data_IF_733586132379
#
_entry.id   IF_733586132379
#
_cell.length_a   1.000
_cell.length_b   1.000
_cell.length_c   1.000
_cell.angle_alpha   90.00
_cell.angle_beta   90.00
_cell.angle_gamma   90.00
#
_symmetry.space_group_name_H-M   'P 1'
#
loop_
_entity.id
_entity.type
_entity.pdbx_description
1 polymer ?
#
# COMPACT_ATOMS: atom_id res chain seq x y z
N UNK A 1 26.20 3.29 68.91
CA UNK A 1 25.00 2.48 67.85
C UNK A 1 24.25 2.73 68.18
N UNK A 2 23.03 3.62 67.85
CA UNK A 2 21.64 3.58 68.47
C UNK A 2 20.44 2.35 67.92
N UNK A 3 20.02 1.70 69.18
CA UNK A 3 19.24 0.52 68.36
C UNK A 3 18.19 0.84 68.51
N UNK A 4 17.89 2.27 67.83
CA UNK A 4 16.32 2.42 67.18
C UNK A 4 16.39 3.13 65.75
N UNK A 5 16.97 3.03 64.91
CA UNK A 5 17.12 3.88 63.79
C UNK A 5 16.75 2.79 62.23
N UNK A 6 15.37 2.06 63.19
CA UNK A 6 14.64 1.89 61.98
C UNK A 6 13.64 2.58 61.73
N UNK A 7 13.50 2.75 60.30
CA UNK A 7 12.28 3.64 59.59
C UNK A 7 11.32 2.39 60.38
N UNK A 8 10.63 3.10 60.97
CA UNK A 8 9.01 2.80 61.32
C UNK A 8 7.61 2.95 60.99
N UNK A 9 8.27 3.81 60.04
CA UNK A 9 7.07 4.07 58.50
C UNK A 9 7.30 3.47 57.15
N UNK A 10 8.46 2.29 57.12
CA UNK A 10 7.95 1.60 56.27
C UNK A 10 7.08 0.06 56.66
N UNK A 11 5.89 0.75 55.92
CA UNK A 11 4.31 -0.14 55.89
C UNK A 11 4.93 -1.66 55.55
N UNK A 12 4.29 -2.68 56.18
CA UNK A 12 4.66 -4.38 56.51
C UNK A 12 4.44 -4.82 55.30
N UNK A 13 5.35 -5.35 54.55
CA UNK A 13 5.36 -5.88 53.12
C UNK A 13 4.91 -6.90 53.01
N UNK A 14 3.58 -7.48 54.53
CA UNK A 14 2.63 -8.40 54.11
C UNK A 14 1.30 -6.99 53.72
N UNK A 15 0.97 -6.77 53.30
CA UNK A 15 0.40 -5.79 52.58
C UNK A 15 0.34 -5.63 51.02
N UNK A 16 1.27 -6.19 50.36
CA UNK A 16 1.37 -6.45 48.94
C UNK A 16 -0.09 -7.49 48.60
N UNK A 17 -0.30 -7.60 47.52
CA UNK A 17 -1.59 -8.05 46.98
C UNK A 17 -0.20 -8.81 46.46
N UNK A 18 -0.68 -10.75 46.30
CA UNK A 18 -0.14 -11.40 45.62
C UNK A 18 0.10 -11.04 43.78
N UNK A 19 1.38 -11.39 43.59
CA UNK A 19 1.63 -11.39 42.03
C UNK A 19 1.84 -12.24 41.69
N UNK A 20 0.94 -12.61 40.44
CA UNK A 20 0.41 -13.75 39.88
C UNK A 20 0.83 -13.54 37.51
N UNK A 21 1.71 -14.60 37.42
CA UNK A 21 2.16 -13.98 36.32
C UNK A 21 0.47 -13.87 34.85
N UNK A 22 0.68 -13.09 34.49
CA UNK A 22 0.04 -12.83 33.79
C UNK A 22 0.01 -13.43 32.35
N UNK A 23 -1.22 -14.17 32.06
CA UNK A 23 -0.96 -15.44 30.57
C UNK A 23 -1.87 -14.61 29.26
N UNK A 24 -1.72 -14.52 28.37
CA UNK A 24 -2.62 -14.10 27.47
C UNK A 24 -3.62 -15.24 26.91
N UNK A 25 -5.04 -15.21 27.01
CA UNK A 25 -6.27 -16.24 26.90
C UNK A 25 -6.06 -16.59 25.58
N UNK A 26 -4.76 -17.53 24.96
CA UNK A 26 -4.97 -17.56 23.58
C UNK A 26 -5.75 -18.94 23.13
N UNK A 27 -6.65 -19.24 22.02
CA UNK A 27 -7.01 -20.24 21.58
C UNK A 27 -6.23 -21.49 21.84
N UNK A 28 -6.70 -22.44 22.77
CA UNK A 28 -6.41 -23.70 22.90
C UNK A 28 -5.76 -23.84 24.05
N UNK A 29 -5.32 -22.73 24.73
CA UNK A 29 -4.46 -22.77 25.80
C UNK A 29 -5.82 -23.75 27.03
N UNK A 30 -5.11 -24.40 27.99
CA UNK A 30 -5.73 -25.59 28.97
C UNK A 30 -5.65 -24.65 29.77
N UNK A 31 -7.04 -24.03 30.59
CA UNK A 31 -6.76 -23.47 32.24
C UNK A 31 -7.75 -24.48 32.80
N UNK A 32 -7.22 -23.58 34.51
CA UNK A 32 -8.04 -24.97 35.29
C UNK A 32 -8.79 -23.67 36.39
N UNK A 33 -9.92 -23.33 36.62
CA UNK A 33 -10.18 -22.14 37.28
C UNK A 33 -10.58 -22.62 38.76
N UNK A 34 -9.91 -21.96 39.63
CA UNK A 34 -9.51 -22.53 40.93
C UNK A 34 -10.77 -22.64 41.52
N UNK A 35 -11.86 -21.62 41.67
CA UNK A 35 -13.17 -21.50 42.17
C UNK A 35 -14.07 -22.92 41.89
N UNK A 36 -13.84 -23.72 41.55
CA UNK A 36 -14.76 -24.88 41.00
C UNK A 36 -13.97 -26.08 40.09
N UNK A 37 -12.61 -26.13 39.77
CA UNK A 37 -12.21 -27.12 39.47
C UNK A 37 -12.50 -27.15 37.88
N UNK A 38 -13.22 -26.58 37.45
CA UNK A 38 -13.53 -26.63 36.07
C UNK A 38 -12.10 -26.43 34.98
N UNK A 39 -12.03 -27.87 34.37
CA UNK A 39 -10.93 -27.98 32.98
C UNK A 39 -11.36 -27.70 32.18
N UNK A 40 -10.80 -26.57 30.95
CA UNK A 40 -10.81 -26.61 29.54
C UNK A 40 -9.82 -25.91 28.63
N UNK A 41 -10.02 -26.01 27.24
CA UNK A 41 -9.34 -25.13 26.64
C UNK A 41 -9.77 -23.93 26.20
N UNK A 42 -9.19 -22.66 26.27
CA UNK A 42 -9.94 -21.70 25.57
C UNK A 42 -10.28 -21.53 24.22
N UNK A 43 -11.66 -20.87 23.82
CA UNK A 43 -12.42 -20.68 22.38
C UNK A 43 -12.33 -19.37 22.40
N UNK A 44 -12.36 -18.42 23.41
CA UNK A 44 -12.15 -16.87 22.93
C UNK A 44 -11.78 -16.43 24.34
N UNK A 45 -12.22 -14.49 24.33
CA UNK A 45 -12.31 -13.70 25.38
C UNK A 45 -13.55 -13.04 24.68
N UNK A 46 -14.33 -12.58 25.28
CA UNK A 46 -15.48 -11.89 25.37
C UNK A 46 -15.76 -10.59 26.22
N UNK A 47 -15.92 -9.68 25.71
CA UNK A 47 -16.27 -8.28 26.93
C UNK A 47 -18.34 -8.42 26.83
N UNK A 48 -18.21 -8.35 27.98
CA UNK A 48 -19.67 -8.28 28.65
C UNK A 48 -19.88 -6.69 29.21
N UNK A 49 -21.18 -6.52 29.73
CA UNK A 49 -21.28 -5.24 30.17
C UNK A 49 -20.43 -5.46 31.85
N UNK A 50 -20.90 -7.17 32.25
CA UNK A 50 -19.80 -7.01 33.59
C UNK A 50 -18.38 -7.35 33.43
N UNK A 51 -17.77 -7.00 32.75
CA UNK A 51 -16.34 -7.37 32.52
C UNK A 51 -15.86 -8.04 31.36
N UNK A 52 -14.40 -8.64 31.09
CA UNK A 52 -14.19 -9.44 30.34
C UNK A 52 -14.21 -10.70 30.73
N UNK A 53 -14.49 -12.00 29.84
CA UNK A 53 -15.01 -13.06 30.28
C UNK A 53 -13.91 -14.41 29.31
N UNK A 54 -13.57 -15.16 29.74
CA UNK A 54 -12.37 -16.22 28.70
C UNK A 54 -13.74 -17.14 29.04
N UNK A 55 -13.92 -17.60 27.57
CA UNK A 55 -14.60 -19.29 27.39
C UNK A 55 -14.01 -20.58 27.38
N UNK A 56 -14.00 -21.20 27.82
CA UNK A 56 -13.53 -22.35 27.99
C UNK A 56 -14.52 -23.26 27.97
N UNK A 57 -14.33 -24.53 27.41
CA UNK A 57 -14.51 -26.08 26.61
C UNK A 57 -13.70 -26.83 27.35
N UNK A 58 -14.72 -28.05 27.93
CA UNK A 58 -14.08 -29.11 28.53
C UNK A 58 -14.21 -30.06 27.13
N UNK A 59 -13.55 -31.80 27.77
CA UNK A 59 -13.14 -32.76 26.76
C UNK A 59 -14.44 -33.16 26.06
N UNK A 60 -15.77 -32.83 26.81
CA UNK A 60 -17.03 -33.07 26.65
C UNK A 60 -18.27 -32.86 26.04
N UNK A 61 -17.01 -31.21 25.43
CA UNK A 61 -17.61 -30.16 24.67
C UNK A 61 -18.21 -29.20 25.55
N UNK A 62 -18.09 -29.21 26.62
CA UNK A 62 -19.24 -27.94 28.05
C UNK A 62 -18.57 -26.90 27.58
N UNK A 63 -19.12 -25.97 26.94
CA UNK A 63 -18.63 -24.49 27.09
C UNK A 63 -19.24 -23.86 28.52
N UNK A 64 -18.11 -23.01 28.93
CA UNK A 64 -18.30 -22.17 29.91
C UNK A 64 -17.88 -20.66 30.12
N UNK A 65 -18.21 -19.62 31.06
CA UNK A 65 -17.63 -18.46 30.58
C UNK A 65 -17.49 -17.93 32.53
N UNK A 66 -16.18 -17.85 32.16
CA UNK A 66 -15.30 -17.39 33.62
C UNK A 66 -14.55 -16.13 33.38
N UNK A 67 -15.09 -15.12 34.37
CA UNK A 67 -14.86 -13.67 34.35
C UNK A 67 -12.91 -13.84 34.63
N UNK A 68 -12.13 -13.09 34.06
CA UNK A 68 -11.00 -12.75 34.33
C UNK A 68 -10.48 -12.07 34.84
N UNK A 69 -10.35 -12.59 36.39
CA UNK A 69 -9.93 -12.28 37.90
C UNK A 69 -8.35 -12.79 38.10
N UNK A 70 -7.74 -11.50 38.65
CA UNK A 70 -6.40 -11.98 39.00
C UNK A 70 -6.22 -13.47 39.54
N UNK A 71 -5.28 -13.69 39.34
CA UNK A 71 -5.00 -15.34 39.91
C UNK A 71 -6.14 -16.34 39.90
N UNK A 72 -7.34 -16.42 39.16
CA UNK A 72 -8.37 -17.01 39.37
C UNK A 72 -8.04 -17.95 38.37
N UNK A 73 -7.09 -18.69 37.76
CA UNK A 73 -6.49 -19.85 36.82
C UNK A 73 -5.51 -20.47 37.15
N UNK A 74 -5.35 -21.86 36.82
CA UNK A 74 -4.28 -22.35 36.86
C UNK A 74 -3.81 -22.82 35.22
N UNK A 75 -2.34 -22.66 34.91
CA UNK A 75 -1.83 -23.04 33.69
C UNK A 75 -0.81 -24.12 34.01
N UNK A 76 -1.15 -25.21 33.79
CA UNK A 76 -0.04 -26.06 33.95
C UNK A 76 0.02 -26.37 35.43
N UNK A 77 -0.73 -26.17 36.34
CA UNK A 77 -0.38 -25.86 37.55
C UNK A 77 -0.18 -25.01 38.43
N UNK A 78 0.45 -23.86 37.44
CA UNK A 78 0.84 -22.93 38.09
C UNK A 78 -0.36 -21.76 38.53
N UNK A 79 -0.44 -21.23 39.26
CA UNK A 79 -1.52 -20.06 39.08
C UNK A 79 -1.24 -18.69 38.55
N UNK A 80 -2.06 -18.22 37.94
CA UNK A 80 -1.96 -17.23 36.81
C UNK A 80 -2.88 -16.08 36.41
N UNK A 81 -3.06 -15.05 36.41
CA UNK A 81 -3.96 -14.27 35.82
C UNK A 81 -4.72 -14.21 34.39
N UNK A 82 -5.64 -15.23 33.86
CA UNK A 82 -5.28 -14.66 32.28
C UNK A 82 -5.82 -13.51 31.98
N UNK A 83 -5.45 -12.90 30.59
CA UNK A 83 -5.47 -11.78 30.06
C UNK A 83 -5.90 -11.59 28.50
N UNK A 84 -6.63 -10.76 28.15
CA UNK A 84 -7.26 -10.74 26.90
C UNK A 84 -5.44 -10.93 26.16
N UNK A 85 -6.17 -11.54 24.74
CA UNK A 85 -4.71 -11.63 23.83
C UNK A 85 -4.39 -10.69 23.21
N UNK A 86 -3.39 -9.52 23.21
CA UNK A 86 -3.43 -8.61 22.14
C UNK A 86 -3.92 -9.14 21.07
N UNK A 87 -4.51 -8.02 19.95
CA UNK A 87 -5.04 -8.46 18.50
C UNK A 87 -3.50 -8.62 17.74
N UNK A 88 -3.83 -9.59 16.75
CA UNK A 88 -2.80 -10.05 15.74
C UNK A 88 -2.10 -8.96 15.24
N UNK A 89 -1.13 -8.55 15.27
CA UNK A 89 -0.61 -7.38 14.50
C UNK A 89 -1.39 -7.43 12.87
N UNK A 90 -2.42 -6.25 12.05
CA UNK A 90 -2.59 -6.28 10.73
C UNK A 90 -1.37 -6.97 10.29
N UNK A 91 -1.27 -8.17 9.14
CA UNK A 91 -0.23 -8.12 8.41
C UNK A 91 -0.22 -7.68 7.36
N UNK A 92 1.21 -6.89 7.23
CA UNK A 92 1.69 -5.60 6.36
C UNK A 92 1.71 -6.57 4.77
N UNK A 93 0.96 -5.70 3.78
CA UNK A 93 0.94 -6.19 2.22
C UNK A 93 2.76 -6.15 1.78
N UNK A 94 2.22 -8.19 1.60
CA UNK A 94 4.10 -8.21 0.76
C UNK A 94 4.13 -7.94 -0.27
N UNK A 95 3.41 -7.37 -1.06
CA UNK A 95 3.01 -6.78 -2.13
C UNK A 95 3.29 -5.39 -2.78
N UNK A 96 3.77 -4.51 -3.61
CA UNK A 96 3.69 -2.80 -4.06
C UNK A 96 2.22 -3.31 -5.22
N UNK A 97 1.75 -1.85 -5.14
CA UNK A 97 0.63 -1.53 -6.21
C UNK A 97 1.21 -2.53 -7.53
N UNK A 98 2.16 -2.02 -8.31
CA UNK A 98 2.34 -2.86 -9.71
C UNK A 98 2.47 -4.44 -9.29
N UNK A 99 2.38 -4.88 -7.74
CA UNK A 99 2.98 -6.49 -7.79
C UNK A 99 3.90 -7.15 -7.76
N UNK A 100 5.00 -6.07 -7.69
CA UNK A 100 6.58 -6.98 -7.20
C UNK A 100 6.47 -7.08 -5.80
N UNK A 101 7.62 -7.61 -4.80
CA UNK A 101 7.51 -7.51 -3.89
C UNK A 101 7.76 -6.02 -3.02
N UNK A 102 7.45 -6.27 -1.54
CA UNK A 102 7.65 -5.26 -0.96
C UNK A 102 8.83 -4.95 -0.22
N UNK A 103 9.89 -4.14 -0.16
CA UNK A 103 10.83 -3.94 -0.05
C UNK A 103 10.76 -3.07 1.68
N UNK A 104 10.81 -3.79 2.33
CA UNK A 104 10.62 -3.19 3.91
C UNK A 104 12.48 -2.46 4.26
N UNK A 105 11.97 -1.20 4.96
CA UNK A 105 13.28 -0.46 5.78
C UNK A 105 13.86 0.31 3.99
N UNK A 106 13.22 0.92 3.29
CA UNK A 106 13.91 1.64 1.69
C UNK A 106 14.75 2.39 2.94
N UNK A 107 16.09 2.35 3.20
CA UNK A 107 16.99 3.50 2.92
C UNK A 107 17.10 4.56 1.70
N UNK A 108 16.94 6.01 1.89
CA UNK A 108 16.87 6.79 0.63
C UNK A 108 17.85 6.55 -0.16
N UNK A 109 18.23 5.95 -1.08
CA UNK A 109 19.29 5.63 -1.95
C UNK A 109 19.55 6.90 -3.06
N UNK A 110 20.92 7.31 -3.15
CA UNK A 110 20.42 8.41 -4.45
C UNK A 110 20.18 7.97 -5.00
N UNK A 111 19.17 9.05 -5.97
CA UNK A 111 18.43 9.19 -7.25
C UNK A 111 19.19 8.88 -8.82
N UNK A 112 19.01 7.41 -9.05
CA UNK A 112 20.06 7.16 -10.49
C UNK A 112 19.74 8.52 -11.17
N UNK A 113 20.70 8.17 -12.11
CA UNK A 113 20.89 9.67 -13.10
C UNK A 113 20.13 9.23 -14.10
N UNK A 114 19.27 8.38 -14.44
CA UNK A 114 18.04 8.08 -15.09
C UNK A 114 16.91 8.62 -14.86
N UNK A 115 16.05 8.90 -15.67
CA UNK A 115 14.16 9.38 -15.48
C UNK A 115 13.16 9.23 -16.15
N UNK A 116 11.88 8.97 -15.91
CA UNK A 116 11.17 8.81 -16.84
C UNK A 116 10.50 10.14 -16.64
N UNK A 117 9.48 10.66 -17.97
CA UNK A 117 9.31 11.91 -18.27
C UNK A 117 7.87 11.53 -18.87
N UNK A 118 6.88 11.96 -18.15
CA UNK A 118 5.47 11.76 -18.62
C UNK A 118 4.65 12.81 -19.12
N UNK A 119 3.75 12.86 -19.90
CA UNK A 119 3.14 14.31 -20.73
C UNK A 119 2.30 15.16 -19.58
N UNK A 120 1.58 14.39 -18.72
CA UNK A 120 0.71 15.24 -17.76
C UNK A 120 0.74 15.06 -16.09
N UNK A 121 0.48 15.75 -15.36
CA UNK A 121 0.79 15.79 -13.64
C UNK A 121 -0.42 14.36 -13.34
N UNK A 122 -1.51 13.75 -14.40
CA UNK A 122 -1.99 13.14 -13.99
C UNK A 122 -1.08 11.76 -14.29
N UNK A 123 -0.74 11.75 -15.12
CA UNK A 123 0.14 10.37 -15.43
C UNK A 123 1.18 10.16 -14.29
N UNK A 124 1.58 11.60 -13.93
CA UNK A 124 2.96 11.91 -12.90
C UNK A 124 1.98 11.08 -11.72
N UNK A 125 0.79 11.42 -11.32
CA UNK A 125 0.22 10.32 -9.69
C UNK A 125 -0.39 9.60 -10.45
N UNK A 126 -0.48 8.87 -11.18
CA UNK A 126 -0.95 7.25 -11.57
C UNK A 126 0.31 6.29 -11.28
N UNK A 127 1.29 7.13 -11.95
CA UNK A 127 2.76 6.23 -12.15
C UNK A 127 3.44 6.54 -10.94
N UNK A 128 2.91 7.39 -10.03
CA UNK A 128 3.59 7.67 -8.57
C UNK A 128 2.61 6.53 -7.99
N UNK A 129 1.26 6.45 -8.16
CA UNK A 129 0.15 5.53 -7.07
C UNK A 129 0.92 4.00 -7.29
N UNK A 130 0.81 3.87 -8.50
CA UNK A 130 0.81 2.25 -9.16
C UNK A 130 2.59 1.44 -8.47
N UNK A 131 3.46 2.13 -9.75
CA UNK A 131 4.55 1.89 -9.14
C UNK A 131 6.04 3.06 -8.80
N UNK A 132 4.97 3.93 -8.02
CA UNK A 132 6.19 4.80 -6.93
C UNK A 132 7.09 3.87 -5.62
N UNK A 133 6.42 2.72 -5.48
CA UNK A 133 7.58 2.12 -4.43
C UNK A 133 8.78 1.60 -5.22
N UNK A 134 8.24 1.20 -6.42
CA UNK A 134 9.52 0.12 -7.24
C UNK A 134 10.38 1.30 -8.07
N UNK A 135 9.87 2.32 -7.93
CA UNK A 135 11.08 3.39 -8.75
C UNK A 135 11.84 4.31 -7.86
N UNK A 136 10.73 4.37 -6.55
CA UNK A 136 11.71 4.31 -5.28
C UNK A 136 13.01 3.18 -4.85
N UNK A 137 12.75 1.76 -5.43
CA UNK A 137 13.72 1.04 -4.78
C UNK A 137 14.81 1.27 -6.29
N UNK A 138 14.76 1.43 -7.23
CA UNK A 138 15.59 1.88 -8.26
C UNK A 138 16.10 2.90 -8.41
N UNK A 139 15.81 3.75 -7.77
CA UNK A 139 15.78 5.31 -7.88
C UNK A 139 15.72 6.38 -8.90
N UNK A 140 14.75 5.81 -9.51
CA UNK A 140 13.81 6.84 -10.82
C UNK A 140 13.07 7.28 -10.15
N UNK A 141 13.56 8.72 -10.97
CA UNK A 141 12.26 10.07 -10.70
C UNK A 141 11.57 10.48 -11.89
N UNK A 142 10.58 10.73 -11.74
CA UNK A 142 9.63 11.11 -12.44
C UNK A 142 9.35 12.29 -13.06
N UNK A 143 9.18 13.14 -14.08
CA UNK A 143 8.93 14.72 -14.08
C UNK A 143 7.82 14.62 -15.17
N UNK A 144 7.17 15.55 -14.93
CA UNK A 144 5.99 16.47 -15.98
C UNK A 144 6.59 17.23 -16.75
N UNK A 145 6.49 17.04 -18.13
CA UNK A 145 6.54 17.81 -19.10
C UNK A 145 5.56 19.04 -19.95
N UNK A 146 4.61 19.07 -19.27
CA UNK A 146 3.30 20.02 -19.32
C UNK A 146 3.02 19.87 -21.04
N UNK A 147 3.09 18.96 -21.51
CA UNK A 147 2.37 18.49 -22.76
C UNK A 147 4.24 18.23 -23.68
N UNK A 148 3.82 17.05 -24.75
CA UNK A 148 5.00 16.18 -25.33
C UNK A 148 5.90 17.68 -26.63
N UNK A 149 5.24 18.30 -26.48
CA UNK A 149 6.16 19.67 -27.07
C UNK A 149 7.19 20.10 -26.51
N UNK A 150 7.41 20.34 -24.67
CA UNK A 150 8.46 20.86 -24.42
C UNK A 150 9.28 19.27 -24.07
N UNK A 151 9.39 18.48 -24.97
CA UNK A 151 10.40 17.13 -25.24
C UNK A 151 11.98 17.45 -25.26
N UNK A 152 11.67 18.23 -26.42
CA UNK A 152 13.08 18.77 -26.81
C UNK A 152 13.71 19.91 -25.72
N UNK A 153 12.96 20.58 -24.95
CA UNK A 153 14.52 21.03 -24.48
C UNK A 153 14.14 20.78 -23.17
N UNK A 154 13.76 19.85 -22.89
CA UNK A 154 14.18 18.89 -21.71
C UNK A 154 15.00 17.96 -21.91
N UNK A 155 15.27 17.26 -23.06
CA UNK A 155 15.88 16.43 -23.34
C UNK A 155 17.59 16.88 -23.80
N UNK A 156 17.77 18.23 -24.04
CA UNK A 156 18.49 19.61 -24.14
C UNK A 156 19.70 19.78 -22.85
N UNK A 157 18.16 19.33 -22.02
CA UNK A 157 18.98 19.94 -20.57
C UNK A 157 18.95 19.16 -19.70
N UNK A 158 18.39 17.79 -19.81
CA UNK A 158 19.24 16.64 -19.41
C UNK A 158 19.86 15.79 -20.05
N UNK A 159 20.39 15.73 -21.18
CA UNK A 159 21.44 14.91 -21.66
C UNK A 159 21.38 13.64 -21.39
N UNK A 160 20.39 12.63 -22.21
CA UNK A 160 20.68 11.38 -22.19
C UNK A 160 22.18 11.11 -22.71
N UNK A 161 22.23 9.82 -22.07
CA UNK A 161 23.67 9.16 -22.50
C UNK A 161 23.69 7.45 -21.77
N UNK A 162 24.61 6.48 -22.17
CA UNK A 162 24.12 5.49 -22.18
C UNK A 162 24.23 4.61 -20.34
N UNK A 163 24.17 5.96 -19.86
CA UNK A 163 24.62 5.80 -17.85
C UNK A 163 23.16 6.57 -17.39
N UNK A 164 22.52 7.07 -18.05
CA UNK A 164 21.33 8.44 -17.84
C UNK A 164 20.97 8.24 -19.32
N UNK A 165 19.58 7.26 -18.56
CA UNK A 165 18.38 7.38 -20.05
C UNK A 165 17.10 8.01 -19.77
N UNK A 166 16.56 8.30 -20.52
CA UNK A 166 15.21 9.27 -20.62
C UNK A 166 14.35 8.27 -20.91
N UNK A 167 13.25 7.80 -20.06
CA UNK A 167 12.08 7.12 -20.64
C UNK A 167 10.91 8.37 -20.98
N UNK A 168 10.31 8.43 -22.24
CA UNK A 168 9.16 9.06 -22.01
C UNK A 168 7.71 8.55 -22.28
N UNK A 169 6.67 8.60 -21.74
CA UNK A 169 5.66 7.82 -21.54
C UNK A 169 4.77 9.28 -21.81
N UNK A 170 4.14 9.35 -23.34
CA UNK A 170 3.48 10.03 -24.31
C UNK A 170 1.71 9.48 -24.24
N UNK A 171 0.90 10.61 -23.80
CA UNK A 171 -0.35 10.26 -24.57
C UNK A 171 -0.90 10.09 -26.20
N UNK A 172 -1.69 9.44 -26.08
CA UNK A 172 -2.37 9.29 -27.43
C UNK A 172 -1.36 9.17 -28.83
N UNK A 173 -0.69 7.92 -27.93
CA UNK A 173 0.83 7.40 -29.21
C UNK A 173 0.88 6.53 -30.36
N UNK A 174 -0.22 6.89 -31.48
CA UNK A 174 -1.11 6.40 -32.12
C UNK A 174 -0.31 6.53 -33.91
N UNK A 175 -0.04 6.02 -34.86
CA UNK A 175 0.32 5.83 -36.12
C UNK A 175 -0.04 7.25 -36.81
N UNK A 176 1.02 8.25 -37.28
CA UNK A 176 0.61 9.12 -37.87
C UNK A 176 -0.12 10.35 -37.19
N UNK A 177 0.22 9.88 -35.52
CA UNK A 177 -0.23 11.48 -34.77
C UNK A 177 0.67 12.59 -34.98
N UNK A 178 0.41 13.65 -34.65
CA UNK A 178 1.67 14.89 -34.07
C UNK A 178 2.42 13.76 -32.90
N UNK A 179 2.30 13.35 -32.01
CA UNK A 179 3.24 12.36 -30.74
C UNK A 179 3.98 12.02 -31.22
N UNK A 180 3.47 10.79 -32.10
CA UNK A 180 4.96 9.62 -33.20
C UNK A 180 5.70 10.90 -33.82
N UNK A 181 5.16 11.72 -34.03
CA UNK A 181 6.31 12.77 -34.81
C UNK A 181 7.13 13.61 -34.44
N UNK A 182 6.52 13.78 -33.08
CA UNK A 182 8.05 14.91 -32.00
C UNK A 182 8.63 13.70 -31.43
N UNK A 183 8.69 12.52 -31.55
CA UNK A 183 9.16 11.51 -31.05
C UNK A 183 10.33 10.73 -31.94
N UNK A 184 9.71 11.00 -33.37
CA UNK A 184 10.87 10.00 -34.13
C UNK A 184 12.16 10.21 -33.97
N UNK A 185 12.91 11.50 -33.91
CA UNK A 185 14.04 11.94 -33.76
C UNK A 185 14.83 12.09 -32.43
N UNK A 186 14.19 11.27 -31.57
CA UNK A 186 14.85 11.07 -30.16
C UNK A 186 15.66 9.99 -30.71
N UNK A 187 17.42 10.38 -29.86
CA UNK A 187 18.46 9.44 -29.66
C UNK A 187 18.70 8.48 -29.52
N UNK A 188 19.37 7.74 -28.99
CA UNK A 188 19.62 5.91 -28.82
C UNK A 188 19.02 6.01 -27.39
N UNK A 189 19.49 6.82 -26.22
CA UNK A 189 19.74 6.73 -24.60
C UNK A 189 18.35 7.25 -24.48
N UNK A 190 16.98 7.51 -25.48
CA UNK A 190 16.09 7.82 -25.25
C UNK A 190 14.14 7.13 -26.07
N UNK A 191 13.83 6.49 -24.87
CA UNK A 191 12.78 5.62 -25.15
C UNK A 191 11.56 6.10 -25.41
N UNK A 192 10.29 6.03 -25.80
CA UNK A 192 9.25 7.04 -26.07
C UNK A 192 8.37 5.78 -25.96
N UNK A 193 7.90 5.63 -24.99
CA UNK A 193 6.61 4.72 -25.26
C UNK A 193 4.88 5.49 -25.01
N UNK A 194 3.94 4.32 -25.11
CA UNK A 194 2.86 5.51 -24.66
C UNK A 194 1.53 4.44 -24.74
N UNK A 195 0.02 5.00 -24.67
CA UNK A 195 -0.87 4.31 -25.01
C UNK A 195 -1.71 5.36 -25.60
N UNK A 196 -2.63 4.18 -26.50
CA UNK A 196 -3.83 4.83 -27.29
C UNK A 196 -5.01 5.71 -27.02
N UNK A 197 -4.80 6.45 -25.63
CA UNK A 197 -6.25 6.79 -24.96
C UNK A 197 -5.64 8.23 -25.33
N UNK A 198 -6.39 9.29 -25.14
CA UNK A 198 -6.94 10.23 -25.15
C UNK A 198 -6.38 10.98 -23.96
N UNK A 199 -6.38 10.61 -22.98
CA UNK A 199 -5.93 11.00 -21.88
C UNK A 199 -5.74 9.80 -21.32
N UNK A 200 -4.77 10.09 -19.90
CA UNK A 200 -4.43 8.84 -19.01
C UNK A 200 -5.53 8.54 -17.98
N UNK A 201 -6.78 9.12 -18.16
CA UNK A 201 -8.12 8.67 -17.33
C UNK A 201 -8.29 7.41 -17.94
N UNK A 202 -8.84 7.62 -19.41
CA UNK A 202 -9.21 6.70 -20.10
C UNK A 202 -8.26 5.20 -20.28
N UNK A 203 -7.50 5.35 -19.74
CA UNK A 203 -6.62 4.27 -19.25
C UNK A 203 -6.75 3.61 -17.80
N UNK A 204 -7.74 4.38 -17.19
CA UNK A 204 -8.29 3.25 -15.97
C UNK A 204 -9.44 2.69 -16.46
N UNK A 205 -10.08 1.45 -16.01
CA UNK A 205 -10.67 0.73 -16.53
C UNK A 205 -12.39 1.30 -15.80
N UNK A 206 -13.38 1.45 -16.75
CA UNK A 206 -14.74 1.73 -16.59
C UNK A 206 -15.13 1.12 -15.23
N UNK A 207 -15.18 0.14 -14.81
CA UNK A 207 -15.54 -1.40 -13.93
C UNK A 207 -15.49 -0.74 -12.83
N UNK A 208 -14.00 -0.17 -12.24
CA UNK A 208 -13.39 0.54 -10.80
C UNK A 208 -14.27 1.99 -10.62
N UNK A 209 -14.93 2.66 -11.69
CA UNK A 209 -15.71 3.93 -10.92
C UNK A 209 -17.16 3.50 -11.30
N UNK A 210 -17.80 2.04 -11.68
CA UNK A 210 -18.83 1.56 -12.08
C UNK A 210 -19.34 1.72 -13.10
N UNK A 211 -18.66 2.14 -14.31
CA UNK A 211 -19.23 2.17 -15.63
C UNK A 211 -18.62 0.51 -16.55
N UNK A 212 -20.10 0.50 -17.51
CA UNK A 212 -19.41 -0.14 -18.43
C UNK A 212 -18.71 0.37 -19.39
N UNK A 213 -18.21 1.26 -20.14
CA UNK A 213 -17.19 2.22 -21.09
C UNK A 213 -17.65 3.56 -20.73
N UNK A 214 -16.18 4.20 -20.73
CA UNK A 214 -16.09 5.83 -20.97
C UNK A 214 -17.01 6.14 -22.12
N UNK A 215 -17.81 7.31 -21.93
CA UNK A 215 -18.39 8.26 -22.80
C UNK A 215 -17.77 8.39 -23.87
N UNK A 216 -18.31 8.24 -25.31
CA UNK A 216 -17.69 9.10 -26.33
C UNK A 216 -17.86 10.38 -26.14
N UNK A 217 -16.38 11.07 -26.13
CA UNK A 217 -16.67 12.44 -26.60
C UNK A 217 -16.00 13.01 -27.53
N UNK A 218 -17.21 14.10 -28.32
CA UNK A 218 -17.12 14.28 -29.63
C UNK A 218 -15.64 14.49 -30.14
N UNK A 219 -15.48 14.78 -31.13
CA UNK A 219 -13.90 15.55 -31.73
C UNK A 219 -14.11 17.38 -31.76
N UNK A 220 -12.93 17.88 -30.98
CA UNK A 220 -13.41 19.19 -31.00
C UNK A 220 -14.19 19.70 -29.69
N UNK A 221 -14.64 19.09 -28.88
CA UNK A 221 -14.32 19.12 -27.47
C UNK A 221 -13.50 19.05 -26.51
N UNK A 222 -13.25 19.58 -25.29
CA UNK A 222 -12.39 19.03 -24.25
C UNK A 222 -12.94 17.77 -23.75
N UNK A 223 -12.17 16.58 -23.96
CA UNK A 223 -12.16 15.62 -23.18
C UNK A 223 -12.52 15.32 -22.10
N UNK A 224 -12.01 15.84 -21.18
CA UNK A 224 -12.24 16.05 -19.70
C UNK A 224 -13.50 16.16 -19.19
N UNK A 225 -13.77 17.84 -19.74
CA UNK A 225 -15.27 18.49 -19.38
C UNK A 225 -15.81 17.84 -20.26
N UNK A 226 -16.15 17.27 -21.14
CA UNK A 226 -17.11 16.46 -22.01
C UNK A 226 -17.29 14.91 -21.46
N UNK A 227 -16.29 14.21 -20.64
CA UNK A 227 -16.39 13.14 -20.01
C UNK A 227 -17.48 13.59 -18.79
N UNK A 228 -17.15 14.27 -17.70
CA UNK A 228 -17.90 15.25 -16.53
C UNK A 228 -19.28 15.27 -17.01
N UNK A 229 -19.65 16.29 -18.30
CA UNK A 229 -20.68 16.66 -18.57
C UNK A 229 -21.87 14.97 -18.60
N UNK A 230 -21.09 14.44 -19.30
CA UNK A 230 -21.67 12.93 -19.78
C UNK A 230 -21.92 11.54 -18.55
N UNK A 231 -21.20 12.29 -17.72
CA UNK A 231 -21.48 11.18 -16.32
C UNK A 231 -21.95 11.95 -14.94
N UNK A 232 -22.35 13.41 -15.30
CA UNK A 232 -22.56 14.20 -14.21
C UNK A 232 -21.88 14.35 -13.01
N UNK A 233 -20.44 14.77 -13.13
CA UNK A 233 -19.77 15.39 -12.44
C UNK A 233 -19.57 16.80 -12.92
N UNK A 234 -19.38 17.32 -11.51
CA UNK A 234 -19.15 19.00 -11.45
C UNK A 234 -17.77 19.35 -12.97
N UNK A 235 -17.07 18.77 -12.28
CA UNK A 235 -15.91 19.38 -13.28
C UNK A 235 -15.01 18.76 -13.01
N UNK A 236 -13.75 19.15 -14.14
CA UNK A 236 -12.54 18.02 -14.09
C UNK A 236 -11.39 17.56 -12.70
N UNK A 237 -11.96 18.46 -11.79
CA UNK A 237 -10.96 18.39 -10.66
C UNK A 237 -11.91 17.11 -10.22
N UNK A 238 -12.93 17.57 -9.88
CA UNK A 238 -13.82 16.53 -9.06
C UNK A 238 -13.81 15.33 -9.78
N UNK A 239 -14.15 14.88 -11.01
CA UNK A 239 -14.28 14.20 -12.08
C UNK A 239 -12.36 13.18 -11.82
N UNK A 240 -11.30 14.06 -11.65
CA UNK A 240 -9.86 13.65 -11.40
C UNK A 240 -9.47 13.00 -10.15
N UNK A 241 -10.68 13.59 -9.20
CA UNK A 241 -10.48 12.58 -7.78
C UNK A 241 -11.56 11.34 -7.78
N UNK A 242 -12.36 11.47 -8.22
CA UNK A 242 -12.78 9.99 -8.62
C UNK A 242 -12.01 9.25 -9.45
N UNK A 243 -11.48 9.68 -10.72
CA UNK A 243 -10.44 8.48 -11.48
C UNK A 243 -9.43 8.19 -10.43
N UNK A 244 -8.70 8.79 -10.07
CA UNK A 244 -7.46 8.60 -9.04
C UNK A 244 -8.07 7.91 -7.78
N UNK A 245 -8.59 7.90 -7.02
CA UNK A 245 -9.33 7.17 -6.24
C UNK A 245 -10.17 5.51 -6.74
N UNK A 246 -10.23 5.17 -7.86
CA UNK A 246 -10.65 4.35 -8.43
C UNK A 246 -9.61 3.08 -8.94
N UNK A 247 -8.50 4.23 -8.56
CA UNK A 247 -7.11 2.96 -9.00
C UNK A 247 -6.81 2.38 -7.51
N UNK A 248 -6.20 1.34 -7.58
CA UNK A 248 -5.45 0.92 -6.06
C UNK A 248 -3.62 0.49 -6.67
N UNK A 249 -4.58 -0.91 -7.71
CA UNK A 249 -3.18 -1.74 -8.74
C UNK A 249 -3.25 -1.54 -9.77
N UNK A 250 -2.09 -2.05 -10.44
CA UNK A 250 -1.95 -2.40 -11.72
C UNK A 250 -3.03 -2.92 -12.21
N UNK A 251 -3.65 -3.70 -11.82
CA UNK A 251 -4.79 -4.50 -12.23
C UNK A 251 -6.07 -4.11 -12.68
N UNK A 252 -5.98 -2.59 -12.30
CA UNK A 252 -7.27 -0.96 -12.02
C UNK A 252 -6.86 -0.47 -13.79
N UNK A 253 -5.64 -1.00 -14.20
CA UNK A 253 -5.77 0.13 -15.41
C UNK A 253 -5.58 -0.75 -16.90
N UNK A 254 -5.72 -0.48 -17.90
CA UNK A 254 -5.67 -0.88 -19.38
C UNK A 254 -4.05 -1.55 -19.59
N UNK A 255 -4.08 -2.97 -20.45
CA UNK A 255 -2.77 -3.16 -20.24
C UNK A 255 -1.97 -2.28 -21.25
N UNK A 256 -2.46 -1.61 -22.11
CA UNK A 256 -1.52 -0.99 -23.04
C UNK A 256 -0.59 0.25 -22.45
N UNK A 257 -1.32 1.22 -21.25
CA UNK A 257 -0.99 1.73 -20.22
C UNK A 257 0.65 0.83 -19.21
N UNK A 258 -0.28 0.00 -18.96
CA UNK A 258 0.79 -0.85 -17.93
C UNK A 258 2.04 -1.30 -18.85
N UNK A 259 1.96 -1.87 -19.90
CA UNK A 259 2.48 -2.13 -21.11
C UNK A 259 3.93 -1.39 -20.95
N UNK A 260 3.62 0.14 -21.54
CA UNK A 260 4.25 1.05 -21.98
C UNK A 260 5.05 1.66 -20.56
N UNK A 261 4.49 1.82 -19.41
CA UNK A 261 5.52 2.29 -17.98
C UNK A 261 6.55 0.99 -18.10
N UNK A 262 5.96 0.04 -18.45
CA UNK A 262 6.94 -1.68 -17.57
C UNK A 262 7.89 -1.44 -18.43
N UNK A 263 7.95 -0.95 -19.75
CA UNK A 263 8.92 -1.16 -20.75
C UNK A 263 10.06 0.22 -20.69
N UNK A 264 9.22 1.11 -20.11
CA UNK A 264 10.32 2.20 -19.88
C UNK A 264 11.21 1.80 -18.32
N UNK A 265 10.49 1.48 -17.41
CA UNK A 265 11.07 0.88 -16.66
C UNK A 265 12.42 0.54 -16.43
N UNK A 266 11.92 -0.84 -17.41
CA UNK A 266 13.21 -1.91 -17.68
C UNK A 266 14.18 -1.18 -18.55
N UNK A 267 13.98 -0.44 -19.78
CA UNK A 267 14.62 0.49 -20.45
C UNK A 267 15.72 1.05 -19.33
N UNK A 268 15.15 1.79 -18.43
CA UNK A 268 16.12 2.88 -17.80
C UNK A 268 16.93 1.82 -16.58
N UNK A 269 16.81 0.97 -16.47
CA UNK A 269 16.87 0.45 -15.16
C UNK A 269 17.83 -0.62 -15.56
N UNK A 270 17.97 -1.23 -16.91
CA UNK A 270 19.00 -2.37 -17.75
C UNK A 270 19.58 -1.91 -18.52
N UNK A 271 20.93 -1.00 -18.15
CA UNK A 271 21.89 -0.30 -19.15
C UNK A 271 21.84 -0.95 -20.34
N UNK A 272 22.39 -3.05 -20.51
CA UNK A 272 22.34 -3.38 -21.34
C UNK A 272 21.59 -3.47 -22.71
N UNK A 273 20.24 -3.31 -22.43
CA UNK A 273 19.52 -3.74 -23.35
C UNK A 273 19.55 -2.37 -24.55
N UNK A 274 19.09 -2.33 -25.52
CA UNK A 274 19.14 -1.29 -26.56
C UNK A 274 17.82 -0.87 -26.72
N UNK A 275 17.59 0.29 -27.25
CA UNK A 275 16.35 0.77 -27.82
C UNK A 275 15.39 0.26 -28.78
N UNK A 276 16.38 -0.49 -29.38
CA UNK A 276 15.74 -1.64 -30.63
C UNK A 276 14.96 -3.03 -29.97
N UNK A 277 15.26 -2.96 -28.49
CA UNK A 277 14.98 -4.09 -27.84
C UNK A 277 12.99 -4.05 -27.50
N UNK A 278 12.63 -2.73 -27.82
CA UNK A 278 11.12 -3.07 -27.24
C UNK A 278 10.61 -1.89 -28.26
#
# INVERSE_FOLDING_TARGET
>A
MDPYAGDILKGHQRRRPASYPEVPAERDLVAEVIADGFVGAVLGVERTPDGEFVRLEDRRGNSRLFKLRRGAFLVQGKRVTLTRPAPAAPAHPTRSNSGSRRVENLEARVAQPSRIFVEGVHDAAIVEKVWGHDLRVEGIVVEYLEGLDNLPERLEEFRPSPGRRAGVLADHLVEGSKEQRLTASVGEDVLVTGHPFVDVWAAVKPERLGMRAWPDVPRGEDWKTGVCARLGWSDPKEGWSRVYRAVSTIKDLDASLVGAVERLIDFVTTPELSKENF
#
